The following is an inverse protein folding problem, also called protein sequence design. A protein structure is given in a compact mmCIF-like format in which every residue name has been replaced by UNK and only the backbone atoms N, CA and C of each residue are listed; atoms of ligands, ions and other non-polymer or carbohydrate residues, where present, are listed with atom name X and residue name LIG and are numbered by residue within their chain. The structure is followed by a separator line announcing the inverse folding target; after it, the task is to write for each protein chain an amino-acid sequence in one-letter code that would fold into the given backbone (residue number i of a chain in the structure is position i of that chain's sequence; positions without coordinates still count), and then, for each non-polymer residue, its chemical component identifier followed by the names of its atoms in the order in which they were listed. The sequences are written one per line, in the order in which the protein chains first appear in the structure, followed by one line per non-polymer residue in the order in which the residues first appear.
data_IF_935373611384
#
_entry.id   IF_935373611384
#
_cell.length_a   1.000
_cell.length_b   1.000
_cell.length_c   1.000
_cell.angle_alpha   90.00
_cell.angle_beta   90.00
_cell.angle_gamma   90.00
#
_symmetry.space_group_name_H-M   'P 1'
#
loop_
_entity.id
_entity.type
_entity.pdbx_description
1 polymer ?
#
# COMPACT_ATOMS: atom_id res chain seq x y z
N UNK A 1 -2.46 6.36 -9.99
CA UNK A 1 -2.59 7.07 -8.82
C UNK A 1 -2.42 8.61 -8.34
N UNK A 2 -0.66 8.42 -8.10
CA UNK A 2 -0.14 9.95 -7.97
C UNK A 2 -0.02 10.81 -8.68
N UNK A 3 -0.97 10.93 -10.30
CA UNK A 3 -1.53 11.75 -11.03
C UNK A 3 -2.79 12.15 -10.67
N UNK A 4 -3.21 11.61 -9.79
CA UNK A 4 -4.93 12.04 -9.48
C UNK A 4 -5.07 12.24 -8.07
N UNK A 5 -4.16 11.74 -7.73
CA UNK A 5 -3.61 12.14 -5.79
C UNK A 5 -2.80 13.05 -5.56
N UNK A 6 -3.19 14.25 -4.85
CA UNK A 6 -1.68 15.07 -4.52
C UNK A 6 -0.68 14.65 -3.78
N UNK A 7 -0.19 13.21 -3.80
CA UNK A 7 0.55 12.31 -3.54
C UNK A 7 1.93 12.43 -4.76
N UNK A 8 2.99 13.16 -4.40
CA UNK A 8 4.40 13.39 -5.24
C UNK A 8 4.99 12.08 -5.47
N UNK A 9 6.04 11.76 -6.41
CA UNK A 9 6.91 10.69 -6.09
C UNK A 9 8.19 10.82 -5.07
N UNK A 10 7.98 11.71 -4.11
CA UNK A 10 8.06 12.25 -3.45
C UNK A 10 7.94 11.20 -2.18
N UNK A 11 6.64 11.20 -1.87
CA UNK A 11 6.14 10.65 -1.20
C UNK A 11 6.31 8.93 -0.95
N UNK A 12 6.41 8.77 -2.18
CA UNK A 12 6.41 6.91 -2.69
C UNK A 12 7.99 7.16 -1.92
N UNK A 13 8.96 7.70 -1.82
CA UNK A 13 10.48 7.48 -1.88
C UNK A 13 10.21 7.59 -0.34
N UNK A 14 9.84 8.43 0.24
CA UNK A 14 9.11 8.64 1.75
C UNK A 14 8.92 7.09 2.44
N UNK A 15 7.77 6.42 1.90
CA UNK A 15 7.66 5.27 2.12
C UNK A 15 8.09 4.52 2.10
N UNK A 16 9.05 3.91 0.67
CA UNK A 16 9.93 3.18 0.74
C UNK A 16 10.83 3.24 2.00
N UNK A 17 11.62 4.54 2.17
CA UNK A 17 12.62 4.79 3.02
C UNK A 17 12.19 4.11 4.47
N UNK A 18 11.17 4.80 4.77
CA UNK A 18 10.87 4.37 6.59
C UNK A 18 10.32 2.72 6.39
N UNK A 19 9.72 2.16 4.96
CA UNK A 19 9.50 0.91 5.46
C UNK A 19 10.94 -0.13 5.32
N UNK A 20 11.55 0.10 4.53
CA UNK A 20 13.30 -0.16 4.64
C UNK A 20 13.65 0.05 6.21
N UNK A 21 14.02 1.26 6.47
CA UNK A 21 14.36 1.43 7.67
C UNK A 21 13.47 0.20 8.89
N UNK A 22 12.69 0.61 9.12
CA UNK A 22 11.46 -0.55 9.86
C UNK A 22 11.49 -2.10 9.73
N UNK A 23 11.68 -1.99 8.19
CA UNK A 23 11.77 -3.55 8.45
C UNK A 23 13.43 -4.20 8.74
N UNK A 24 14.44 -3.18 8.45
CA UNK A 24 15.85 -3.81 8.77
C UNK A 24 16.01 -3.59 10.59
N UNK A 25 15.66 -2.97 11.15
CA UNK A 25 15.54 -2.57 12.68
C UNK A 25 14.87 -3.74 13.23
N UNK A 26 13.76 -4.01 12.73
CA UNK A 26 12.94 -5.36 13.01
C UNK A 26 13.87 -6.54 12.73
N UNK A 27 14.20 -6.76 11.60
CA UNK A 27 15.37 -7.79 11.34
C UNK A 27 16.40 -7.73 12.31
N UNK A 28 17.03 -6.67 12.60
CA UNK A 28 18.50 -6.76 14.05
C UNK A 28 17.81 -7.19 14.85
N UNK A 29 16.99 -6.27 16.01
CA UNK A 29 16.34 -6.27 17.25
C UNK A 29 15.39 -7.40 17.28
N UNK A 30 14.88 -7.99 16.36
CA UNK A 30 13.56 -9.32 16.62
C UNK A 30 13.97 -10.37 15.73
N UNK A 31 15.43 -10.92 15.60
CA UNK A 31 15.75 -12.54 15.00
C UNK A 31 14.78 -13.66 15.53
N UNK A 32 13.74 -13.59 16.04
CA UNK A 32 12.39 -14.36 15.88
C UNK A 32 11.38 -14.21 14.70
N UNK A 33 11.42 -13.43 14.05
CA UNK A 33 10.62 -12.92 12.52
C UNK A 33 11.50 -13.58 11.59
N UNK A 34 12.45 -14.05 12.16
CA UNK A 34 13.46 -14.68 10.23
C UNK A 34 13.68 -13.81 9.18
N UNK A 35 13.76 -12.27 9.44
CA UNK A 35 13.62 -11.96 8.65
C UNK A 35 14.69 -12.04 7.53
N UNK A 36 14.56 -12.22 6.04
CA UNK A 36 15.79 -11.86 5.25
C UNK A 36 15.97 -10.49 4.74
N UNK A 37 17.32 -10.23 3.75
CA UNK A 37 17.26 -9.14 3.34
C UNK A 37 16.10 -9.05 1.94
N UNK A 38 16.41 -10.56 1.69
CA UNK A 38 14.83 -10.59 0.36
C UNK A 38 13.56 -10.30 0.96
N UNK A 39 13.08 -10.78 1.84
CA UNK A 39 11.62 -10.26 2.63
C UNK A 39 12.00 -8.68 2.68
N UNK A 40 12.88 -8.04 3.31
CA UNK A 40 12.99 -6.79 3.92
C UNK A 40 12.59 -5.98 1.85
N UNK A 41 13.49 -6.07 1.09
CA UNK A 41 13.34 -5.27 -0.19
C UNK A 41 12.03 -5.54 -1.22
N UNK A 42 11.61 -6.94 -0.50
CA UNK A 42 10.22 -7.53 -0.84
C UNK A 42 9.08 -6.59 -1.05
N UNK A 43 8.94 -6.76 0.94
CA UNK A 43 8.33 -5.90 1.89
C UNK A 43 8.21 -3.82 1.30
N UNK A 44 9.46 -3.40 1.46
CA UNK A 44 10.15 -2.16 1.12
C UNK A 44 9.30 -1.85 -0.63
N UNK A 45 9.38 -2.77 -1.44
CA UNK A 45 8.66 -2.23 -2.54
C UNK A 45 7.02 -2.99 -2.92
N UNK A 46 6.49 -3.61 -2.12
CA UNK A 46 5.53 -3.61 -1.97
C UNK A 46 4.25 -2.75 -1.36
N UNK A 47 5.06 -1.95 -0.52
CA UNK A 47 4.47 -0.81 0.26
C UNK A 47 4.21 0.51 -0.44
N UNK A 48 4.10 0.32 -1.67
CA UNK A 48 4.58 1.61 -2.76
C UNK A 48 3.01 1.27 -3.45
N UNK A 49 2.40 0.27 -3.15
CA UNK A 49 1.27 -0.35 -3.80
C UNK A 49 0.02 0.19 -2.97
N UNK A 50 0.19 0.08 -1.63
CA UNK A 50 -0.72 0.68 -0.13
C UNK A 50 -1.91 1.14 -1.28
N UNK A 51 -1.48 2.26 -1.65
CA UNK A 51 -2.61 3.17 -2.47
C UNK A 51 -3.54 2.65 -3.63
N UNK A 52 -3.09 1.78 -4.45
CA UNK A 52 -3.31 1.22 -5.77
C UNK A 52 -4.93 1.66 -5.81
N UNK A 53 -5.80 1.25 -5.34
CA UNK A 53 -6.82 0.77 -5.09
C UNK A 53 -7.75 2.30 -5.38
N UNK A 54 -6.88 3.52 -4.92
CA UNK A 54 -7.40 5.02 -4.99
C UNK A 54 -7.80 4.95 -6.68
N UNK A 55 -7.44 4.42 -7.49
CA UNK A 55 -8.01 4.44 -9.19
C UNK A 55 -9.57 4.20 -8.87
N UNK A 56 -10.15 3.60 -8.51
CA UNK A 56 -11.40 3.04 -8.50
C UNK A 56 -12.02 3.86 -7.21
N UNK A 57 -11.79 5.50 -6.94
CA UNK A 57 -12.28 5.99 -6.28
C UNK A 57 -12.59 7.46 -7.03
N UNK A 58 -13.64 7.71 -7.15
CA UNK A 58 -14.49 8.51 -7.88
C UNK A 58 -13.62 10.18 -7.32
N UNK A 59 -13.54 11.15 -8.46
CA UNK A 59 -12.64 12.50 -8.02
C UNK A 59 -12.75 13.15 -7.40
N UNK A 60 -14.53 13.26 -7.81
CA UNK A 60 -15.20 14.55 -6.82
C UNK A 60 -14.81 14.21 -5.08
N UNK A 61 -14.77 12.99 -5.03
CA UNK A 61 -14.30 12.22 -3.30
C UNK A 61 -12.95 11.81 -3.34
N UNK A 62 -12.29 11.76 -4.05
CA UNK A 62 -10.64 11.81 -4.03
C UNK A 62 -10.15 13.50 -4.10
N UNK A 63 -10.25 13.88 -4.67
CA UNK A 63 -9.80 15.32 -5.10
C UNK A 63 -10.95 16.82 -4.19
N UNK A 64 -11.47 16.25 -3.60
CA UNK A 64 -12.88 17.16 -2.36
C UNK A 64 -12.02 18.19 -1.89
N UNK A 65 -12.07 19.77 -1.92
CA UNK A 65 -11.54 20.37 -1.00
C UNK A 65 -12.19 20.83 0.26
N UNK A 66 -11.62 20.15 1.12
CA UNK A 66 -12.20 19.91 2.46
C UNK A 66 -12.55 18.82 3.33
N UNK A 67 -13.30 18.59 3.83
CA UNK A 67 -13.58 17.83 4.87
C UNK A 67 -15.17 16.30 3.92
N UNK A 68 -14.08 15.42 3.71
CA UNK A 68 -15.88 14.25 3.36
C UNK A 68 -16.79 14.31 4.40
N UNK A 69 -18.23 13.69 3.88
CA UNK A 69 -19.04 13.33 4.96
C UNK A 69 -18.94 12.15 5.31
N UNK A 70 -19.41 11.51 6.00
CA UNK A 70 -19.37 10.41 6.33
C UNK A 70 -19.37 9.12 5.58
N UNK A 71 -20.81 9.12 3.99
CA UNK A 71 -20.69 8.46 3.02
C UNK A 71 -19.71 8.46 2.34
N UNK A 72 -18.81 9.82 2.01
CA UNK A 72 -17.92 10.04 1.27
C UNK A 72 -16.63 9.17 1.93
N UNK A 73 -16.62 9.14 3.40
CA UNK A 73 -15.58 8.37 3.85
C UNK A 73 -15.47 7.23 3.98
N UNK A 74 -17.04 6.31 3.92
CA UNK A 74 -17.38 5.05 3.87
C UNK A 74 -16.45 4.56 2.54
N UNK A 75 -16.39 5.77 1.24
CA UNK A 75 -16.08 5.12 -0.09
C UNK A 75 -15.29 5.14 0.06
N UNK A 76 -14.32 6.07 0.54
CA UNK A 76 -12.90 6.77 0.34
C UNK A 76 -12.13 5.17 0.75
N UNK A 77 -12.96 4.40 2.13
CA UNK A 77 -11.97 2.97 2.82
C UNK A 77 -11.85 2.29 1.81
N UNK A 78 -12.72 2.14 0.69
CA UNK A 78 -12.68 1.21 -0.04
C UNK A 78 -11.96 0.59 -1.07
N UNK A 79 -11.08 2.22 -0.81
CA UNK A 79 -9.66 2.06 -1.69
C UNK A 79 -8.68 0.56 -1.18
N UNK A 80 -8.90 0.35 0.19
CA UNK A 80 -8.24 -1.18 0.06
C UNK A 80 -8.58 -2.32 -0.26
N UNK A 81 -10.00 -2.50 -0.65
CA UNK A 81 -10.21 -3.81 -0.99
C UNK A 81 -10.30 -3.52 -2.20
N UNK A 82 -10.87 -2.36 -2.99
CA UNK A 82 -10.63 -2.14 -4.42
C UNK A 82 -9.35 -2.29 -4.44
N UNK A 83 -8.07 -1.89 -4.33
CA UNK A 83 -6.64 -2.49 -4.37
C UNK A 83 -6.68 -3.89 -4.56
N UNK A 84 -6.98 -4.62 -3.55
CA UNK A 84 -7.19 -6.19 -3.29
C UNK A 84 -7.72 -6.58 -4.71
N UNK A 85 -8.78 -6.31 -5.19
CA UNK A 85 -9.59 -6.84 -5.95
C UNK A 85 -8.52 -6.38 -7.28
N UNK A 86 -7.84 -5.57 -7.55
CA UNK A 86 -6.64 -5.83 -8.95
C UNK A 86 -5.59 -6.24 -8.78
N UNK A 87 -4.91 -6.46 -7.26
CA UNK A 87 -4.32 -7.53 -7.42
C UNK A 87 -4.04 -8.40 -7.60
N UNK A 88 -5.36 -9.50 -7.34
CA UNK A 88 -6.25 -10.07 -7.51
C UNK A 88 -6.30 -10.86 -8.88
N UNK A 89 -7.15 -9.55 -9.36
CA UNK A 89 -7.06 -9.78 -11.24
C UNK A 89 -6.05 -9.56 -11.68
N UNK A 90 -4.65 -9.15 -11.37
CA UNK A 90 -3.73 -8.83 -12.46
C UNK A 90 -2.42 -9.62 -12.58
N UNK A 91 -1.98 -9.80 -11.01
CA UNK A 91 -1.10 -10.75 -10.14
C UNK A 91 -1.39 -11.77 -10.95
N UNK A 92 -0.62 -12.33 -11.48
CA UNK A 92 -0.33 -13.82 -11.94
C UNK A 92 -0.22 -15.21 -10.89
N UNK A 93 0.68 -14.70 -10.26
CA UNK A 93 1.71 -15.36 -9.51
C UNK A 93 1.24 -15.08 -7.99
N UNK A 94 -0.12 -15.62 -7.37
CA UNK A 94 -0.52 -15.26 -6.13
C UNK A 94 -0.12 -16.02 -5.27
N UNK A 95 0.90 -17.28 -5.49
CA UNK A 95 1.67 -18.02 -4.61
C UNK A 95 3.31 -17.05 -3.87
N UNK A 96 3.36 -16.58 -4.82
CA UNK A 96 4.57 -15.61 -4.08
C UNK A 96 4.45 -15.13 -2.79
N UNK A 97 5.41 -14.53 -2.30
CA UNK A 97 5.56 -13.93 -0.91
C UNK A 97 5.39 -12.59 -1.53
N UNK A 98 5.61 -11.98 -2.40
CA UNK A 98 5.55 -10.46 -2.85
C UNK A 98 3.93 -10.35 -3.32
N UNK A 99 3.33 -11.34 -3.85
CA UNK A 99 2.07 -10.98 -3.96
C UNK A 99 1.09 -10.69 -2.52
N UNK A 100 1.83 -11.70 -1.46
CA UNK A 100 1.25 -11.77 -0.26
C UNK A 100 1.54 -10.66 0.32
N UNK A 101 2.64 -10.03 0.61
CA UNK A 101 3.06 -8.52 1.12
C UNK A 101 2.34 -7.48 0.43
N UNK A 102 1.52 -7.53 -0.63
CA UNK A 102 1.62 -6.14 -2.02
C UNK A 102 -0.14 -6.33 -0.93
N UNK A 103 -0.80 -7.46 -1.23
CA UNK A 103 -2.13 -8.25 -0.72
C UNK A 103 -2.48 -7.65 0.44
N UNK A 104 -1.51 -8.01 1.37
CA UNK A 104 -1.80 -7.37 3.34
C UNK A 104 -1.81 -5.74 3.31
N UNK A 105 -0.60 -5.54 2.52
CA UNK A 105 -0.18 -3.88 2.81
C UNK A 105 -1.31 -3.31 2.59
N UNK A 106 -2.27 -3.85 1.19
CA UNK A 106 -3.53 -3.27 0.35
C UNK A 106 -4.66 -3.43 1.44
N UNK A 107 -4.64 -3.99 2.29
CA UNK A 107 -5.93 -4.34 2.92
C UNK A 107 -5.95 -4.09 4.18
N UNK A 108 -4.33 -3.54 5.19
CA UNK A 108 -4.35 -3.82 5.68
C UNK A 108 -3.80 -2.14 6.80
N UNK A 109 -3.43 -1.34 6.09
CA UNK A 109 -2.59 -0.08 6.08
C UNK A 109 -3.30 1.06 6.66
N UNK A 110 -4.98 0.90 7.33
CA UNK A 110 -5.25 1.92 7.82
C UNK A 110 -5.58 0.95 8.95
#
# INVERSE_FOLDING_TARGET
VESRSAETGDHTKRIKYYTRLMARCLKEHFPQYHLTDVQVDAITRASVLHDIGKIGISDAILLKPGRLTNEEFEIMKTHTTIGCDLLEKFYRDRTSEFYRYCYDICRHHH
#
